data_IF_088567721575
#
_entry.id   IF_088567721575
#
_cell.length_a   1.000
_cell.length_b   1.000
_cell.length_c   1.000
_cell.angle_alpha   90.00
_cell.angle_beta   90.00
_cell.angle_gamma   90.00
#
_symmetry.space_group_name_H-M   'P 1'
#
loop_
_entity.id
_entity.type
_entity.pdbx_description
1 polymer ?
#
# COMPACT_ATOMS: atom_id res chain seq x y z
N UNK A 1 13.91 -28.42 -20.87
CA UNK A 1 14.54 -27.66 -19.95
C UNK A 1 14.23 -26.53 -20.46
N UNK A 2 13.50 -26.11 -19.05
CA UNK A 2 12.59 -24.59 -19.20
C UNK A 2 14.09 -23.33 -18.99
N UNK A 3 14.05 -22.72 -19.36
CA UNK A 3 14.63 -21.66 -18.95
C UNK A 3 14.34 -21.36 -17.71
N UNK A 4 15.08 -21.08 -16.50
CA UNK A 4 14.95 -20.12 -15.59
C UNK A 4 14.65 -18.69 -15.97
N UNK A 5 14.09 -18.34 -16.12
CA UNK A 5 13.84 -16.68 -15.96
C UNK A 5 14.13 -16.16 -14.49
N UNK A 6 15.48 -15.82 -14.51
CA UNK A 6 15.73 -14.79 -13.73
C UNK A 6 14.80 -13.38 -12.96
N UNK A 7 14.07 -13.51 -12.87
CA UNK A 7 12.48 -12.41 -12.50
C UNK A 7 12.18 -12.91 -11.41
N UNK A 8 11.75 -11.83 -10.91
CA UNK A 8 10.92 -11.94 -9.40
C UNK A 8 9.56 -12.83 -9.88
N UNK A 9 9.30 -13.56 -8.82
CA UNK A 9 7.92 -14.37 -9.09
C UNK A 9 6.63 -13.53 -9.21
N UNK A 10 5.17 -13.93 -9.83
CA UNK A 10 4.29 -12.82 -10.56
C UNK A 10 3.78 -12.26 -9.02
N UNK A 11 3.20 -11.10 -8.78
CA UNK A 11 2.32 -10.94 -7.70
C UNK A 11 1.14 -11.15 -7.74
N UNK A 12 1.32 -11.34 -6.54
CA UNK A 12 -0.36 -11.84 -5.99
C UNK A 12 -1.59 -10.40 -6.20
N UNK A 13 -2.67 -10.73 -6.56
CA UNK A 13 -4.00 -9.55 -6.23
C UNK A 13 -5.02 -10.48 -5.11
N UNK A 14 -5.00 -9.64 -4.42
CA UNK A 14 -6.32 -9.83 -3.42
C UNK A 14 -7.52 -8.76 -4.11
N UNK A 15 -8.44 -9.87 -4.80
CA UNK A 15 -9.68 -8.84 -5.09
C UNK A 15 -10.38 -7.91 -4.75
N UNK A 16 -10.16 -7.97 -3.53
CA UNK A 16 -10.69 -6.98 -2.38
C UNK A 16 -12.33 -7.31 -2.54
N UNK A 17 -13.46 -6.44 -2.35
CA UNK A 17 -15.15 -6.45 -2.31
C UNK A 17 -15.50 -6.53 -3.83
N UNK A 18 -15.71 -7.58 -3.97
CA UNK A 18 -17.03 -7.90 -5.58
C UNK A 18 -17.84 -6.79 -5.96
N UNK A 19 -18.15 -6.41 -4.74
CA UNK A 19 -19.64 -5.19 -5.37
C UNK A 19 -18.75 -3.80 -5.13
N UNK A 20 -17.30 -3.86 -5.11
CA UNK A 20 -16.85 -2.52 -5.12
C UNK A 20 -16.37 -1.82 -6.48
N UNK A 21 -15.57 -1.06 -6.62
CA UNK A 21 -14.37 -0.55 -7.33
C UNK A 21 -13.42 -1.58 -8.22
N UNK A 22 -12.55 -1.98 -6.77
CA UNK A 22 -11.78 -3.23 -6.80
C UNK A 22 -11.11 -3.96 -8.68
N UNK A 23 -12.57 -4.55 -8.58
CA UNK A 23 -12.51 -5.75 -9.54
C UNK A 23 -12.43 -4.85 -11.05
N UNK A 24 -13.23 -4.25 -11.18
CA UNK A 24 -13.00 -3.23 -12.62
C UNK A 24 -11.82 -2.86 -12.65
N UNK A 25 -11.04 -2.10 -11.56
CA UNK A 25 -10.21 -1.45 -11.91
C UNK A 25 -8.67 -2.27 -12.25
N UNK A 26 -8.66 -3.65 -11.88
CA UNK A 26 -7.64 -4.96 -11.83
C UNK A 26 -7.82 -5.19 -13.39
N UNK A 27 -9.33 -5.36 -13.32
CA UNK A 27 -9.38 -5.85 -14.91
C UNK A 27 -8.77 -4.56 -16.18
N UNK A 28 -9.19 -3.30 -16.04
CA UNK A 28 -8.36 -2.12 -16.56
C UNK A 28 -7.22 -2.25 -16.31
N UNK A 29 -6.62 -2.33 -15.16
CA UNK A 29 -5.29 -2.23 -15.24
C UNK A 29 -4.20 -3.16 -16.18
N UNK A 30 -5.23 -4.31 -16.14
CA UNK A 30 -4.59 -5.97 -16.67
C UNK A 30 -4.87 -5.50 -18.38
N UNK A 31 -6.02 -4.43 -18.57
CA UNK A 31 -5.93 -4.17 -20.03
C UNK A 31 -5.08 -3.71 -20.44
N UNK A 32 -4.58 -2.22 -19.76
CA UNK A 32 -3.15 -0.95 -19.80
C UNK A 32 -1.82 -1.42 -20.06
N UNK A 33 -1.84 -3.25 -19.54
CA UNK A 33 -0.24 -3.84 -18.44
C UNK A 33 1.21 -3.29 -19.38
N UNK A 34 0.80 -3.39 -20.95
CA UNK A 34 1.78 -3.12 -21.49
C UNK A 34 2.00 -1.80 -22.05
N UNK A 35 1.29 -0.71 -22.15
CA UNK A 35 1.19 0.74 -21.77
C UNK A 35 1.87 1.40 -20.49
N UNK A 36 1.45 0.37 -19.43
CA UNK A 36 1.83 0.98 -17.95
C UNK A 36 3.35 0.07 -17.55
N UNK A 37 3.37 -0.55 -18.50
CA UNK A 37 4.41 -1.28 -18.19
C UNK A 37 4.69 -2.21 -16.73
N UNK A 38 3.47 -2.89 -16.45
CA UNK A 38 3.43 -3.76 -15.36
C UNK A 38 3.97 -5.05 -15.54
N UNK A 39 4.29 -5.41 -14.50
CA UNK A 39 4.80 -6.92 -14.39
C UNK A 39 3.68 -7.75 -13.70
N UNK A 40 4.15 -9.46 -14.26
CA UNK A 40 2.84 -10.37 -14.37
C UNK A 40 2.56 -10.01 -12.78
N UNK A 41 0.77 -10.14 -12.71
CA UNK A 41 0.51 -10.46 -12.32
C UNK A 41 -1.05 -11.54 -12.00
N UNK A 42 -1.52 -11.97 -10.71
CA UNK A 42 -2.72 -12.82 -10.99
C UNK A 42 -3.47 -12.80 -10.32
N UNK A 43 -4.78 -12.75 -10.09
CA UNK A 43 -6.15 -12.39 -9.15
C UNK A 43 -6.24 -14.12 -8.28
N UNK A 44 -6.57 -13.73 -6.77
CA UNK A 44 -7.15 -14.75 -6.52
C UNK A 44 -8.57 -14.95 -6.44
N UNK A 45 -8.92 -16.07 -6.72
CA UNK A 45 -10.49 -16.15 -7.43
C UNK A 45 -11.19 -15.08 -7.50
N UNK A 46 -12.77 -14.97 -7.96
CA UNK A 46 -13.41 -14.41 -8.84
C UNK A 46 -13.56 -13.69 -10.08
N UNK A 47 -13.05 -14.99 -10.99
CA UNK A 47 -13.04 -15.02 -12.30
C UNK A 47 -14.48 -14.21 -13.00
N UNK A 48 -15.76 -14.48 -12.56
CA UNK A 48 -16.59 -13.87 -13.43
C UNK A 48 -16.98 -12.85 -12.10
N UNK A 49 -16.57 -12.72 -11.25
CA UNK A 49 -16.59 -11.28 -10.98
C UNK A 49 -16.00 -10.14 -12.01
N UNK A 50 -14.70 -10.53 -12.51
CA UNK A 50 -13.69 -9.88 -13.06
C UNK A 50 -14.29 -9.43 -14.52
N UNK A 51 -14.69 -10.87 -15.32
CA UNK A 51 -15.27 -10.70 -16.31
C UNK A 51 -16.68 -9.29 -16.00
N UNK A 52 -17.48 -10.02 -15.11
CA UNK A 52 -18.65 -8.64 -15.10
C UNK A 52 -18.30 -7.34 -15.08
N UNK A 53 -17.55 -7.08 -13.93
CA UNK A 53 -16.79 -5.84 -14.05
C UNK A 53 -16.37 -5.04 -15.03
N UNK A 54 -15.08 -5.76 -15.59
CA UNK A 54 -14.56 -5.26 -17.24
C UNK A 54 -15.76 -5.30 -18.24
N UNK A 55 -17.30 -5.88 -18.11
CA UNK A 55 -17.84 -5.60 -19.32
C UNK A 55 -18.75 -4.22 -19.20
N UNK A 56 -18.74 -3.77 -17.65
CA UNK A 56 -19.49 -2.59 -17.16
C UNK A 56 -18.33 -1.35 -17.66
N UNK A 57 -17.17 -1.81 -17.77
CA UNK A 57 -16.43 -0.71 -18.77
C UNK A 57 -16.24 -1.20 -20.14
N UNK A 58 -17.04 -1.51 -20.81
CA UNK A 58 -16.72 -1.55 -22.09
C UNK A 58 -15.73 -2.53 -22.58
N UNK A 59 -14.93 -2.76 -21.57
CA UNK A 59 -13.44 -4.28 -21.55
C UNK A 59 -13.81 -5.38 -22.10
N UNK A 60 -13.13 -6.35 -22.83
CA UNK A 60 -13.54 -7.77 -23.73
C UNK A 60 -12.33 -8.27 -22.50
N UNK A 61 -12.63 -8.43 -21.30
CA UNK A 61 -11.49 -9.49 -20.63
C UNK A 61 -11.36 -10.44 -20.85
N UNK A 62 -10.20 -11.61 -21.55
CA UNK A 62 -9.98 -12.60 -21.70
C UNK A 62 -9.51 -12.92 -19.71
N UNK A 63 -9.93 -14.17 -19.29
CA UNK A 63 -9.47 -14.42 -18.35
C UNK A 63 -9.13 -16.02 -18.56
N UNK A 64 -7.91 -16.15 -17.99
CA UNK A 64 -7.20 -17.45 -17.74
C UNK A 64 -7.01 -18.22 -16.61
N UNK A 65 -7.60 -19.27 -16.06
CA UNK A 65 -7.43 -20.50 -14.84
C UNK A 65 -6.19 -20.82 -14.82
N UNK A 66 -5.69 -20.38 -13.73
CA UNK A 66 -4.56 -21.07 -13.17
C UNK A 66 -4.48 -22.25 -12.18
N UNK A 67 -3.39 -23.12 -12.10
CA UNK A 67 -3.44 -24.12 -10.48
C UNK A 67 -2.45 -23.29 -9.92
N UNK A 68 -1.11 -22.98 -10.33
CA UNK A 68 0.20 -22.50 -10.17
C UNK A 68 0.31 -20.96 -10.28
N UNK A 69 1.07 -20.38 -9.69
CA UNK A 69 1.00 -19.13 -9.30
C UNK A 69 2.13 -18.62 -10.63
N UNK A 70 3.21 -19.61 -10.69
CA UNK A 70 4.01 -19.82 -11.66
C UNK A 70 3.50 -20.14 -13.40
N UNK A 71 2.50 -20.14 -13.60
CA UNK A 71 1.95 -20.40 -14.96
C UNK A 71 1.37 -19.02 -15.60
N UNK A 72 1.19 -17.73 -14.28
CA UNK A 72 0.79 -16.26 -14.87
C UNK A 72 1.77 -15.57 -15.71
N UNK A 73 2.92 -15.97 -15.76
CA UNK A 73 4.05 -15.37 -16.27
C UNK A 73 3.42 -15.75 -17.89
N UNK A 74 3.54 -16.84 -18.47
CA UNK A 74 3.29 -17.15 -19.33
C UNK A 74 2.40 -16.69 -20.00
N UNK A 75 0.96 -16.88 -19.51
CA UNK A 75 -0.31 -16.47 -19.55
C UNK A 75 -0.75 -14.80 -19.73
N UNK A 76 0.04 -13.99 -18.87
CA UNK A 76 -0.60 -12.84 -18.81
C UNK A 76 -0.22 -11.51 -19.64
N UNK A 77 0.59 -12.17 -21.29
CA UNK A 77 0.15 -11.31 -22.26
C UNK A 77 -1.29 -11.57 -23.06
N UNK A 78 -1.61 -12.91 -22.76
CA UNK A 78 -2.74 -13.14 -23.75
C UNK A 78 -3.88 -12.73 -22.60
N UNK A 79 -4.42 -13.25 -21.44
CA UNK A 79 -4.92 -13.59 -20.72
C UNK A 79 -4.84 -12.90 -19.33
N UNK A 80 -5.86 -12.31 -18.67
CA UNK A 80 -5.76 -12.44 -16.75
C UNK A 80 -5.97 -13.84 -16.04
N UNK A 81 -4.26 -14.10 -15.85
CA UNK A 81 -4.63 -15.00 -15.12
C UNK A 81 -5.25 -14.76 -13.50
N UNK A 82 -6.60 -15.87 -13.17
CA UNK A 82 -7.04 -16.38 -12.06
C UNK A 82 -6.76 -17.36 -11.87
N UNK A 83 -5.91 -17.24 -10.12
CA UNK A 83 -6.11 -18.60 -9.04
C UNK A 83 -6.96 -19.29 -8.27
N UNK A 84 -7.51 -20.50 -8.70
CA UNK A 84 -8.71 -21.20 -8.30
C UNK A 84 -9.67 -20.89 -8.96
N UNK A 85 -10.90 -21.60 -7.83
CA UNK A 85 -12.07 -21.57 -8.79
C UNK A 85 -13.43 -21.05 -8.15
N UNK A 86 -12.90 -20.07 -6.58
CA UNK A 86 -13.51 -19.34 -5.88
C UNK A 86 -14.40 -18.31 -6.60
N UNK A 87 -15.61 -17.98 -6.52
CA UNK A 87 -16.47 -16.94 -7.20
C UNK A 87 -17.36 -16.27 -6.39
N UNK A 88 -18.11 -15.77 -6.65
CA UNK A 88 -19.34 -14.82 -6.15
C UNK A 88 -20.17 -13.98 -6.99
N UNK A 89 -21.69 -14.01 -7.13
CA UNK A 89 -21.87 -13.04 -7.90
C UNK A 89 -21.13 -11.63 -8.16
N UNK A 90 -21.67 -11.40 -8.82
CA UNK A 90 -21.58 -9.19 -9.13
C UNK A 90 -22.76 -8.98 -8.88
N UNK A 91 -22.82 -8.36 -7.97
CA UNK A 91 -23.86 -7.46 -7.45
C UNK A 91 -23.02 -5.44 -7.01
N UNK A 92 -22.63 -5.26 -8.43
CA UNK A 92 -22.34 -3.69 -7.82
C UNK A 92 -23.06 -3.04 -6.94
N UNK A 93 -22.20 -2.42 -5.88
CA UNK A 93 -22.82 -1.57 -5.09
C UNK A 93 -23.33 -1.74 -3.79
N UNK A 94 -24.19 -3.26 -4.25
CA UNK A 94 -24.75 -3.51 -2.97
C UNK A 94 -23.97 -5.17 -2.44
N UNK A 95 -23.34 -4.82 -1.47
CA UNK A 95 -22.32 -5.50 -0.76
C UNK A 95 -22.94 -6.81 -0.05
N UNK A 96 -22.62 -8.12 -0.12
CA UNK A 96 -23.22 -9.14 0.49
C UNK A 96 -22.36 -10.03 1.29
N UNK A 97 -22.92 -10.99 1.94
CA UNK A 97 -21.98 -12.31 2.89
C UNK A 97 -20.98 -12.94 1.59
N UNK A 98 -21.53 -13.38 0.89
CA UNK A 98 -20.79 -14.01 -0.37
C UNK A 98 -19.49 -13.39 -0.81
N UNK A 99 -19.75 -12.63 -1.56
CA UNK A 99 -18.79 -11.00 -1.73
C UNK A 99 -17.73 -10.81 -1.16
N UNK A 100 -18.21 -10.89 0.60
CA UNK A 100 -16.92 -10.60 1.41
C UNK A 100 -16.60 -12.03 1.98
N UNK A 101 -17.11 -13.49 1.89
CA UNK A 101 -16.02 -14.49 1.99
C UNK A 101 -15.48 -14.38 0.70
N UNK A 102 -15.78 -14.20 -0.39
CA UNK A 102 -14.71 -14.42 -1.69
C UNK A 102 -13.43 -13.43 -0.98
N UNK A 103 -14.01 -11.94 -1.01
CA UNK A 103 -12.82 -11.23 -0.51
C UNK A 103 -12.01 -11.31 0.45
N UNK A 104 -12.20 -12.39 1.46
CA UNK A 104 -11.75 -12.52 2.49
C UNK A 104 -10.80 -13.67 2.02
N UNK A 105 -11.03 -15.23 1.55
CA UNK A 105 -10.40 -15.63 0.98
C UNK A 105 -9.29 -15.13 -0.24
N UNK A 106 -9.76 -14.23 -0.95
CA UNK A 106 -8.86 -13.74 -1.63
C UNK A 106 -7.32 -12.82 -1.41
N UNK A 107 -7.85 -12.24 -0.41
CA UNK A 107 -6.86 -12.00 0.58
C UNK A 107 -5.90 -12.53 1.55
N UNK A 108 -6.76 -13.63 2.11
CA UNK A 108 -5.98 -14.68 2.56
C UNK A 108 -4.84 -15.55 1.61
N UNK A 109 -5.53 -16.23 0.98
CA UNK A 109 -4.76 -16.88 -0.48
C UNK A 109 -3.78 -16.29 -1.00
N UNK A 110 -4.08 -14.60 -1.32
CA UNK A 110 -2.45 -13.73 -1.95
C UNK A 110 -1.50 -13.50 -0.67
N UNK A 111 -1.90 -13.38 0.52
CA UNK A 111 -1.02 -12.95 1.66
C UNK A 111 0.04 -14.64 1.78
N UNK A 112 -0.82 -15.67 1.65
CA UNK A 112 -0.26 -16.67 2.08
C UNK A 112 1.23 -17.11 1.08
N UNK A 113 0.58 -16.96 -0.12
CA UNK A 113 1.45 -16.92 -1.55
C UNK A 113 2.58 -16.11 -1.69
N UNK A 114 2.69 -14.66 -0.72
CA UNK A 114 3.59 -13.81 -0.95
C UNK A 114 4.50 -13.87 0.39
N UNK A 115 3.77 -14.92 1.40
CA UNK A 115 4.77 -15.69 2.03
C UNK A 115 5.38 -16.80 2.18
N UNK A 116 4.86 -17.46 0.84
CA UNK A 116 6.22 -18.52 0.78
C UNK A 116 6.91 -18.06 -0.08
N UNK A 117 6.74 -17.09 -0.76
CA UNK A 117 7.27 -17.20 -1.78
C UNK A 117 7.02 -17.16 -2.97
N UNK A 118 6.13 -17.77 -3.40
CA UNK A 118 5.32 -18.16 -4.68
C UNK A 118 4.86 -16.70 -5.53
N UNK A 119 4.52 -15.78 -4.47
CA UNK A 119 4.65 -14.20 -5.94
C UNK A 119 5.49 -13.44 -4.67
N UNK A 120 5.85 -12.73 -5.82
CA UNK A 120 7.01 -11.50 -5.14
C UNK A 120 6.10 -10.28 -4.73
N UNK A 121 5.03 -10.14 -4.70
CA UNK A 121 3.95 -9.15 -3.68
C UNK A 121 2.79 -9.44 -3.41
N UNK A 122 2.31 -8.94 -2.95
CA UNK A 122 0.78 -8.67 -2.65
C UNK A 122 0.35 -7.45 -2.95
N UNK A 123 -0.83 -7.00 -3.55
CA UNK A 123 -1.31 -6.15 -4.08
C UNK A 123 -3.02 -5.82 -3.78
N UNK A 124 -3.41 -5.50 -2.60
CA UNK A 124 -4.47 -5.74 -1.98
C UNK A 124 -5.79 -4.95 -2.46
N UNK A 125 -7.03 -5.19 -3.28
CA UNK A 125 -8.11 -4.44 -3.00
C UNK A 125 -8.73 -3.99 -2.07
N UNK A 126 -9.43 -3.07 -2.44
CA UNK A 126 -10.20 -2.26 -1.41
C UNK A 126 -11.50 -3.43 -0.98
N UNK A 127 -11.53 -3.47 0.67
CA UNK A 127 -12.93 -4.26 1.14
C UNK A 127 -13.14 -3.16 1.96
N UNK A 128 -14.39 -3.71 1.91
CA UNK A 128 -16.00 -3.61 3.54
C UNK A 128 -15.76 -3.89 4.65
N UNK A 129 -14.78 -3.47 5.52
CA UNK A 129 -14.96 -4.09 7.07
C UNK A 129 -15.89 -4.54 7.40
N UNK A 130 -16.98 -3.67 7.60
CA UNK A 130 -18.25 -3.65 7.97
C UNK A 130 -18.88 -5.32 7.74
N UNK A 131 -18.64 -5.67 6.56
CA UNK A 131 -18.94 -6.96 5.60
C UNK A 131 -18.15 -8.07 6.07
N UNK A 132 -16.88 -8.09 6.09
CA UNK A 132 -15.87 -8.99 6.62
C UNK A 132 -16.15 -9.21 8.07
N UNK A 133 -16.28 -7.79 9.23
CA UNK A 133 -16.90 -8.39 10.43
C UNK A 133 -17.93 -9.68 10.84
N UNK A 134 -19.49 -9.22 9.71
CA UNK A 134 -20.41 -10.20 9.55
C UNK A 134 -19.83 -11.67 9.33
N UNK A 135 -18.52 -12.08 9.07
CA UNK A 135 -17.69 -13.66 8.33
C UNK A 135 -16.97 -13.49 9.82
N UNK A 136 -16.88 -13.14 10.68
CA UNK A 136 -15.82 -13.14 11.46
C UNK A 136 -14.63 -12.59 11.36
N UNK A 137 -14.10 -11.93 10.52
CA UNK A 137 -12.90 -10.94 10.13
C UNK A 137 -12.91 -10.20 11.20
N UNK A 138 -12.05 -9.91 12.12
CA UNK A 138 -11.62 -9.77 13.81
C UNK A 138 -10.53 -8.41 13.62
N UNK A 139 -9.77 -8.33 12.52
CA UNK A 139 -8.92 -7.52 12.58
C UNK A 139 -8.91 -5.76 12.05
N UNK A 140 -8.83 -4.97 12.92
CA UNK A 140 -9.08 -2.94 12.88
C UNK A 140 -8.80 -3.32 10.70
N UNK A 141 -8.09 -3.90 10.53
CA UNK A 141 -8.15 -3.18 9.05
C UNK A 141 -6.94 -4.68 7.90
N UNK A 142 -6.89 -4.23 6.95
CA UNK A 142 -5.72 -4.71 6.04
C UNK A 142 -4.24 -5.18 6.98
N UNK A 143 -3.92 -4.42 7.21
CA UNK A 143 -2.63 -4.02 7.46
C UNK A 143 -2.34 -4.73 9.00
N UNK A 144 -3.33 -4.47 9.56
CA UNK A 144 -3.10 -5.78 10.99
C UNK A 144 -3.48 -7.25 10.78
N UNK A 145 -4.05 -7.16 9.55
CA UNK A 145 -4.58 -8.39 8.97
C UNK A 145 -2.94 -9.38 8.66
N UNK A 146 -2.40 -8.34 7.84
CA UNK A 146 -1.24 -8.71 6.90
C UNK A 146 -0.04 -8.93 8.19
N UNK A 147 0.09 -8.00 8.96
CA UNK A 147 1.07 -8.42 10.25
C UNK A 147 0.67 -9.45 11.24
N UNK A 148 -0.46 -9.99 11.74
CA UNK A 148 -0.54 -10.80 12.10
C UNK A 148 -0.18 -12.56 11.33
N UNK A 149 -0.93 -12.77 9.67
CA UNK A 149 -0.47 -13.18 8.85
C UNK A 149 1.23 -13.60 9.06
N UNK A 150 1.82 -12.40 8.78
CA UNK A 150 3.28 -12.54 9.00
C UNK A 150 4.41 -12.47 10.49
N UNK A 151 3.19 -13.21 11.67
CA UNK A 151 4.00 -13.31 12.56
C UNK A 151 4.72 -11.79 13.71
N UNK A 152 4.17 -10.80 13.36
CA UNK A 152 4.75 -9.51 13.47
C UNK A 152 4.07 -8.66 14.33
N UNK A 153 4.42 -7.68 15.16
CA UNK A 153 3.98 -6.97 16.08
C UNK A 153 2.95 -5.90 14.84
N UNK A 154 1.74 -5.26 15.15
CA UNK A 154 0.66 -4.67 14.49
C UNK A 154 1.36 -3.28 14.33
N UNK A 155 2.68 -2.86 15.72
CA UNK A 155 3.69 -1.17 15.41
C UNK A 155 4.85 -1.35 14.02
N UNK A 156 5.09 -2.80 14.78
CA UNK A 156 6.29 -2.86 13.08
C UNK A 156 5.69 -2.56 11.33
N UNK A 157 4.23 -2.87 11.20
CA UNK A 157 3.63 -2.85 10.46
C UNK A 157 3.05 -0.93 10.03
N UNK A 158 4.27 -0.22 9.12
CA UNK A 158 4.20 1.25 9.49
C UNK A 158 3.44 1.32 7.72
N UNK A 159 2.30 2.23 7.83
CA UNK A 159 1.79 2.67 6.47
C UNK A 159 2.79 4.02 5.80
N UNK A 160 3.22 3.82 4.90
CA UNK A 160 3.47 5.07 3.97
C UNK A 160 2.23 5.33 2.81
N UNK A 161 2.48 6.27 2.07
CA UNK A 161 1.60 6.84 1.18
C UNK A 161 3.04 7.06 0.54
N UNK A 162 2.93 6.70 -1.12
CA UNK A 162 3.88 7.09 -2.25
C UNK A 162 3.43 7.21 -3.42
N UNK A 163 3.59 8.66 -3.64
CA UNK A 163 3.68 9.14 -4.98
C UNK A 163 4.79 9.79 -6.15
N UNK A 164 4.59 9.90 -7.32
CA UNK A 164 5.51 10.43 -8.20
C UNK A 164 6.83 11.59 -7.91
N UNK A 165 6.13 12.43 -6.60
CA UNK A 165 6.52 13.54 -6.25
C UNK A 165 6.88 13.64 -4.91
N UNK A 166 6.63 12.42 -4.01
CA UNK A 166 6.49 12.59 -2.80
C UNK A 166 6.12 11.49 -2.20
N UNK A 167 7.19 10.99 -0.34
CA UNK A 167 6.58 9.76 -0.08
C UNK A 167 6.44 10.58 1.65
N UNK A 168 5.42 10.17 2.11
CA UNK A 168 4.73 10.10 3.25
C UNK A 168 4.74 9.24 4.40
N UNK A 169 5.21 9.41 5.89
CA UNK A 169 5.14 8.39 6.78
C UNK A 169 3.96 9.10 7.77
N UNK A 170 2.55 8.91 8.07
CA UNK A 170 2.66 9.26 9.87
C UNK A 170 2.50 8.36 11.21
N UNK A 171 3.18 9.24 11.90
CA UNK A 171 3.29 8.58 12.95
C UNK A 171 2.15 8.07 13.99
N UNK A 172 0.97 8.59 13.73
CA UNK A 172 -0.11 8.12 14.64
C UNK A 172 -1.31 8.37 13.11
N UNK A 173 -1.97 7.44 13.60
CA UNK A 173 -2.80 7.54 12.55
C UNK A 173 -4.44 6.83 13.07
N UNK A 174 -5.21 8.01 12.88
CA UNK A 174 -6.86 7.25 12.90
C UNK A 174 -7.15 7.41 14.75
N UNK A 175 -6.19 8.39 15.07
CA UNK A 175 -6.93 9.24 16.22
C UNK A 175 -7.20 10.48 17.02
N UNK A 176 -7.92 11.08 17.37
CA UNK A 176 -8.49 12.73 17.46
C UNK A 176 -6.63 13.33 18.05
N UNK A 177 -7.04 14.72 17.03
CA UNK A 177 -5.98 15.25 16.85
C UNK A 177 -5.41 15.54 18.38
N UNK A 178 -6.22 15.98 19.28
CA UNK A 178 -5.66 16.39 20.75
C UNK A 178 -4.97 15.43 21.43
N UNK A 179 -4.95 14.01 20.98
CA UNK A 179 -4.57 12.98 21.70
C UNK A 179 -3.09 12.99 20.79
N UNK A 180 -2.50 13.17 19.82
CA UNK A 180 -1.38 13.12 19.46
C UNK A 180 -0.32 13.34 19.89
N UNK A 181 -0.19 14.60 20.91
CA UNK A 181 0.82 15.14 21.36
C UNK A 181 0.95 13.63 22.79
N UNK A 182 0.53 13.15 23.17
CA UNK A 182 0.37 12.04 24.46
C UNK A 182 0.99 10.76 23.66
N UNK A 183 0.43 10.74 22.37
CA UNK A 183 0.97 9.34 21.66
C UNK A 183 2.30 9.29 21.12
N UNK A 184 3.04 10.79 20.74
CA UNK A 184 3.96 10.79 20.85
C UNK A 184 5.41 10.74 21.42
N UNK A 185 5.94 9.78 21.14
CA UNK A 185 6.85 9.11 22.09
C UNK A 185 8.21 9.33 21.36
N UNK A 186 9.16 8.96 22.13
CA UNK A 186 10.77 9.23 21.20
C UNK A 186 11.23 7.90 20.88
N UNK A 187 10.55 6.35 21.49
CA UNK A 187 10.88 5.29 20.88
C UNK A 187 10.22 5.25 19.65
N UNK A 188 8.16 5.57 19.57
CA UNK A 188 7.65 5.53 18.39
C UNK A 188 8.77 6.93 17.48
N UNK A 189 8.82 7.87 17.46
CA UNK A 189 9.32 8.25 16.28
C UNK A 189 11.18 7.47 15.74
N UNK A 190 11.50 6.59 16.90
CA UNK A 190 12.74 5.46 16.92
C UNK A 190 12.67 4.74 15.70
N UNK A 191 11.47 4.12 16.27
CA UNK A 191 11.63 2.54 15.98
C UNK A 191 10.64 3.04 14.61
N UNK A 192 10.10 3.37 13.88
CA UNK A 192 9.59 3.99 13.05
C UNK A 192 10.21 4.45 11.78
N UNK A 193 11.11 5.40 12.62
CA UNK A 193 12.33 5.48 11.26
C UNK A 193 13.32 4.83 11.42
N UNK A 194 13.28 4.06 12.26
CA UNK A 194 14.52 2.77 11.40
C UNK A 194 13.52 1.63 10.37
N UNK A 195 12.52 1.23 10.80
CA UNK A 195 11.62 0.23 9.84
C UNK A 195 12.00 1.34 8.41
N UNK A 196 11.29 2.61 8.19
CA UNK A 196 11.18 3.16 7.37
C UNK A 196 12.35 3.11 6.65
N UNK A 197 13.44 3.73 7.78
CA UNK A 197 15.46 3.18 6.51
C UNK A 197 15.54 2.44 6.00
N UNK A 198 15.66 0.88 6.89
CA UNK A 198 15.48 -0.43 6.32
C UNK A 198 14.84 -0.45 5.06
N UNK A 199 13.56 -0.36 4.81
CA UNK A 199 12.52 -0.70 3.86
C UNK A 199 12.72 0.66 2.77
N UNK A 200 13.12 1.09 2.65
CA UNK A 200 13.92 2.28 1.84
C UNK A 200 14.88 1.92 1.10
N UNK A 201 15.55 1.27 2.26
CA UNK A 201 16.99 0.70 1.47
C UNK A 201 16.42 -0.29 0.69
N UNK A 202 16.02 -1.42 0.98
CA UNK A 202 15.64 -2.70 0.76
C UNK A 202 14.66 -2.54 -0.67
N UNK A 203 13.52 -1.93 -0.62
CA UNK A 203 12.45 -2.17 -1.26
C UNK A 203 12.16 -1.25 -2.37
N UNK A 204 13.10 0.15 -2.18
CA UNK A 204 13.53 1.25 -3.09
C UNK A 204 14.55 1.29 -3.32
N UNK A 205 15.32 0.73 -2.91
CA UNK A 205 16.72 0.96 -3.30
C UNK A 205 17.44 2.42 -2.91
N UNK A 206 17.21 3.04 -2.31
CA UNK A 206 17.27 4.10 -1.64
C UNK A 206 18.21 3.91 -0.31
N UNK A 207 19.42 4.21 -0.34
CA UNK A 207 20.12 3.72 0.84
C UNK A 207 21.64 4.53 1.10
N UNK A 208 22.27 5.61 1.48
CA UNK A 208 21.53 5.91 3.01
C UNK A 208 19.72 6.21 2.45
N UNK A 209 18.56 6.07 3.01
CA UNK A 209 17.59 7.18 2.80
C UNK A 209 17.95 8.45 3.52
N UNK A 210 17.34 9.31 2.80
CA UNK A 210 16.97 10.52 3.21
C UNK A 210 15.60 11.00 4.32
N UNK A 211 15.52 10.67 4.94
CA UNK A 211 14.40 11.30 6.03
C UNK A 211 13.91 12.41 6.83
N UNK A 212 13.06 13.67 6.38
CA UNK A 212 12.62 14.54 6.95
C UNK A 212 11.66 14.13 8.17
N UNK A 213 11.89 14.84 9.22
CA UNK A 213 10.97 14.74 10.29
C UNK A 213 10.58 15.75 10.36
N UNK A 214 8.88 15.96 10.66
CA UNK A 214 8.19 17.29 10.57
C UNK A 214 8.19 17.62 12.24
N UNK A 215 8.19 18.86 12.64
CA UNK A 215 7.70 19.16 13.85
C UNK A 215 6.37 18.73 14.16
N UNK A 216 5.53 19.15 15.59
CA UNK A 216 4.41 18.75 15.79
C UNK A 216 3.47 19.56 15.55
N UNK A 217 3.85 21.28 15.70
CA UNK A 217 3.34 22.13 16.37
C UNK A 217 4.17 22.98 15.05
N UNK A 218 3.26 24.79 14.60
CA UNK A 218 4.05 25.18 14.04
C UNK A 218 4.75 26.31 13.88
N UNK A 219 5.41 26.64 13.02
CA UNK A 219 7.10 26.54 12.97
C UNK A 219 7.43 25.52 13.65
N UNK A 220 8.29 24.62 13.63
CA UNK A 220 8.15 23.47 14.79
C UNK A 220 8.71 23.99 16.00
N UNK A 221 7.46 24.72 16.93
CA UNK A 221 7.57 24.89 18.01
C UNK A 221 8.19 26.29 18.46
N UNK A 222 8.64 27.04 17.36
CA UNK A 222 9.42 28.44 17.60
C UNK A 222 10.12 28.75 18.62
N UNK A 223 11.30 27.61 19.18
CA UNK A 223 12.33 28.13 20.68
C UNK A 223 11.01 27.47 22.17
N UNK A 224 9.81 26.37 21.45
CA UNK A 224 9.23 26.45 22.62
C UNK A 224 8.25 27.46 22.89
N UNK A 225 7.83 28.20 22.24
CA UNK A 225 6.77 29.65 22.53
C UNK A 225 5.27 28.62 21.95
N UNK A 226 5.50 27.52 20.92
CA UNK A 226 4.12 27.10 20.37
C UNK A 226 4.07 25.88 21.08
N UNK A 227 4.46 25.20 21.93
CA UNK A 227 4.36 24.28 22.26
C UNK A 227 6.31 23.75 22.64
N UNK A 228 6.14 22.59 23.43
CA UNK A 228 7.64 21.81 23.54
C UNK A 228 7.81 21.07 23.08
N UNK A 229 7.26 20.15 22.45
CA UNK A 229 6.96 18.67 21.86
C UNK A 229 8.27 18.45 21.49
N UNK A 230 8.92 19.68 20.45
CA UNK A 230 9.97 19.45 19.54
C UNK A 230 11.05 19.24 20.43
N UNK A 231 10.97 20.39 21.58
CA UNK A 231 12.20 20.11 22.09
C UNK A 231 12.81 19.03 23.06
N UNK A 232 11.49 18.43 23.67
CA UNK A 232 11.15 17.76 24.32
C UNK A 232 11.42 16.01 23.67
N UNK A 233 10.97 15.90 22.71
CA UNK A 233 10.24 14.59 22.43
C UNK A 233 11.12 14.47 21.41
N UNK A 234 10.97 15.55 19.81
CA UNK A 234 10.86 14.99 18.53
C UNK A 234 12.75 15.20 18.21
N UNK A 235 13.25 16.19 18.50
CA UNK A 235 14.77 17.05 18.90
C UNK A 235 15.61 15.44 19.56
N UNK A 236 15.31 15.15 20.84
CA UNK A 236 16.03 14.63 21.23
C UNK A 236 15.95 12.63 20.31
N UNK A 237 14.93 12.08 19.87
CA UNK A 237 14.99 11.76 18.64
C UNK A 237 15.26 11.62 17.65
N UNK A 238 15.57 13.02 17.20
CA UNK A 238 16.33 12.87 15.83
C UNK A 238 18.22 13.05 16.28
N UNK A 239 18.40 13.50 17.45
CA UNK A 239 19.49 13.33 17.34
C UNK A 239 20.14 11.78 17.84
N UNK A 240 19.18 11.10 18.51
CA UNK A 240 19.67 9.54 18.79
C UNK A 240 19.67 9.24 17.67
N UNK A 241 18.89 8.88 16.50
CA UNK A 241 18.53 8.28 15.17
C UNK A 241 19.77 9.02 14.35
N UNK A 242 20.25 9.91 14.39
CA UNK A 242 21.68 10.34 13.37
C UNK A 242 23.10 9.62 13.79
N UNK A 243 23.08 10.00 15.38
CA UNK A 243 23.71 9.09 16.63
C UNK A 243 24.35 8.04 15.69
N UNK A 244 23.03 7.21 15.67
CA UNK A 244 22.90 5.68 15.29
C UNK A 244 23.70 5.71 13.49
N UNK A 245 23.73 6.68 13.19
CA UNK A 245 24.30 6.48 11.62
C UNK A 245 22.85 6.66 10.50
N UNK A 246 21.91 7.21 10.98
CA UNK A 246 20.49 7.59 10.00
C UNK A 246 20.82 8.64 9.28
N UNK A 247 20.93 8.90 8.08
CA UNK A 247 20.13 9.99 7.41
C UNK A 247 19.02 10.52 7.60
N UNK A 248 18.97 11.45 8.57
CA UNK A 248 17.62 11.92 9.43
C UNK A 248 17.85 13.87 9.61
N UNK A 249 17.24 14.94 8.88
CA UNK A 249 16.69 15.95 9.09
C UNK A 249 15.78 16.42 9.99
N UNK A 250 15.72 17.71 10.63
CA UNK A 250 14.52 18.17 11.13
C UNK A 250 14.66 18.51 12.68
N UNK A 251 13.72 18.86 13.40
CA UNK A 251 12.35 18.56 13.31
C UNK A 251 12.17 20.39 12.35
N UNK A 252 11.15 20.06 11.14
CA UNK A 252 10.88 20.91 10.13
C UNK A 252 9.73 21.55 10.20
N UNK A 253 10.00 23.17 9.79
CA UNK A 253 7.99 23.44 10.04
C UNK A 253 6.92 23.09 8.62
N UNK A 254 6.43 22.13 9.06
CA UNK A 254 5.35 21.35 7.72
C UNK A 254 4.87 22.27 7.01
N UNK A 255 4.61 23.37 7.01
CA UNK A 255 4.05 24.02 5.96
C UNK A 255 5.35 24.57 5.03
N UNK A 256 6.59 24.67 5.15
CA UNK A 256 7.48 24.67 4.51
C UNK A 256 7.98 23.74 3.94
N UNK A 257 8.37 22.73 4.50
CA UNK A 257 8.99 21.23 4.11
C UNK A 257 8.21 20.75 2.69
N UNK A 258 7.01 20.65 2.48
CA UNK A 258 6.41 20.18 1.59
C UNK A 258 6.74 21.21 0.18
N UNK A 259 7.27 22.77 -0.12
CA UNK A 259 7.29 22.88 -1.41
C UNK A 259 8.37 22.36 -2.12
N UNK A 260 8.41 22.38 -3.13
CA UNK A 260 8.99 22.04 -4.32
C UNK A 260 10.46 21.95 -4.33
N UNK A 261 11.26 22.83 -4.25
CA UNK A 261 12.98 22.71 -3.74
C UNK A 261 13.07 21.89 -2.39
N UNK A 262 11.97 21.95 -1.37
CA UNK A 262 12.62 21.31 0.01
C UNK A 262 12.35 19.92 -0.27
N UNK A 263 11.39 19.36 -1.30
CA UNK A 263 10.89 17.91 -1.86
C UNK A 263 11.92 17.37 -2.17
N UNK A 264 13.04 18.38 -2.82
CA UNK A 264 14.43 17.11 -3.52
C UNK A 264 15.52 17.07 -2.71
N UNK A 265 15.38 17.46 -1.15
CA UNK A 265 16.24 17.56 -0.34
C UNK A 265 16.10 15.98 0.50
N UNK A 266 14.96 15.23 0.17
CA UNK A 266 14.65 14.42 0.98
C UNK A 266 13.67 13.11 0.24
N UNK A 267 14.03 11.93 0.86
CA UNK A 267 13.35 10.97 -0.11
C UNK A 267 11.87 10.50 1.02
N UNK A 268 11.81 10.79 1.97
CA UNK A 268 10.38 9.96 2.37
C UNK A 268 10.31 11.37 3.91
N UNK A 269 9.14 11.96 4.17
CA UNK A 269 8.55 12.62 5.21
C UNK A 269 8.02 11.62 6.27
N UNK A 270 8.82 12.25 7.43
CA UNK A 270 7.66 11.34 8.73
C UNK A 270 7.06 12.71 9.68
N UNK A 271 5.74 12.67 9.69
CA UNK A 271 4.98 13.26 9.96
C UNK A 271 4.38 12.96 10.87
N UNK A 272 3.98 13.81 12.07
CA UNK A 272 3.60 13.39 12.94
C UNK A 272 2.35 12.83 13.52
N UNK A 273 1.25 13.03 12.74
CA UNK A 273 -0.13 12.84 12.75
C UNK A 273 -0.55 12.59 10.79
N UNK A 274 -1.71 12.09 11.19
CA UNK A 274 -2.46 11.67 10.12
C UNK A 274 -2.40 12.88 8.74
N UNK A 275 -3.10 13.83 9.12
CA UNK A 275 -3.44 15.08 7.87
C UNK A 275 -1.81 15.61 7.43
N UNK A 276 -1.43 15.97 8.47
CA UNK A 276 0.32 16.23 8.19
C UNK A 276 0.97 15.44 6.42
N UNK A 277 0.53 14.10 6.60
CA UNK A 277 1.17 13.51 5.75
C UNK A 277 0.08 13.36 4.79
N UNK A 278 -1.06 13.33 5.09
CA UNK A 278 -2.08 12.73 3.91
C UNK A 278 -2.23 14.10 2.97
N UNK A 279 -2.40 15.33 3.58
CA UNK A 279 -2.81 16.30 2.83
C UNK A 279 -1.40 17.09 2.11
N UNK A 280 -0.67 17.01 1.93
CA UNK A 280 0.37 17.79 1.27
C UNK A 280 0.60 16.46 0.20
N UNK A 281 0.79 15.10 -0.17
CA UNK A 281 0.79 14.08 -0.74
C UNK A 281 -0.30 13.66 -1.45
N UNK A 282 -2.11 13.90 -1.08
CA UNK A 282 -3.03 14.02 -1.85
C UNK A 282 -3.31 15.03 -2.65
N UNK A 283 -2.48 16.43 -2.21
CA UNK A 283 -2.55 17.53 -3.29
C UNK A 283 -1.74 17.57 -4.78
N UNK A 284 -0.73 16.69 -4.19
CA UNK A 284 0.44 16.54 -5.19
C UNK A 284 0.00 15.24 -6.31
N UNK A 285 -0.43 14.01 -5.89
CA UNK A 285 -0.50 12.94 -6.42
C UNK A 285 -1.92 11.89 -6.28
N UNK A 286 -2.70 12.66 -6.14
CA UNK A 286 -4.60 12.36 -6.04
C UNK A 286 -4.73 11.04 -6.50
N UNK A 287 -4.63 11.02 -7.84
CA UNK A 287 -4.51 9.75 -8.50
C UNK A 287 -3.55 9.20 -8.60
N UNK A 288 -2.28 9.12 -8.00
CA UNK A 288 -1.33 8.40 -8.29
C UNK A 288 -0.75 7.63 -6.58
N UNK A 289 -1.26 7.89 -5.65
CA UNK A 289 -1.51 7.38 -4.55
C UNK A 289 -1.44 5.86 -4.24
N UNK A 290 -0.11 5.66 -3.51
CA UNK A 290 -0.28 4.38 -3.25
C UNK A 290 0.11 3.69 -1.95
N UNK A 291 -0.42 3.26 -1.21
CA UNK A 291 -0.85 2.84 0.11
C UNK A 291 0.45 1.63 -0.03
N UNK A 292 1.96 1.83 0.89
CA UNK A 292 2.49 0.85 1.31
C UNK A 292 2.60 0.23 2.65
N UNK A 293 2.34 -1.25 2.57
CA UNK A 293 3.06 -1.06 4.17
C UNK A 293 4.60 -1.74 4.63
N UNK A 294 5.32 -0.80 4.94
CA UNK A 294 6.93 -0.61 5.50
C UNK A 294 6.60 -1.62 6.66
N UNK A 295 7.86 -2.43 6.63
CA UNK A 295 8.12 -3.32 8.09
C UNK A 295 7.54 -4.70 8.11
N UNK A 296 6.83 -5.44 6.96
CA UNK A 296 6.59 -6.64 6.65
C UNK A 296 8.08 -7.22 5.98
N UNK A 297 7.98 -8.67 6.36
CA UNK A 297 8.88 -9.50 5.64
C UNK A 297 8.52 -9.89 3.92
N UNK A 298 7.15 -9.33 3.26
CA UNK A 298 6.70 -9.35 2.02
C UNK A 298 6.58 -7.83 1.59
N UNK A 299 6.34 -7.46 0.64
CA UNK A 299 6.12 -6.38 -0.29
C UNK A 299 4.33 -6.64 -0.19
N UNK A 300 3.89 -5.42 0.79
CA UNK A 300 2.32 -5.37 0.20
C UNK A 300 2.31 -3.55 -0.29
N UNK A 301 0.88 -3.54 -1.26
CA UNK A 301 1.03 -2.37 -1.52
C UNK A 301 -0.70 -2.62 -1.89
N UNK A 302 -1.52 -1.17 -1.66
CA UNK A 302 -2.54 -1.46 -2.27
C UNK A 302 -2.69 0.62 -3.01
N UNK A 303 -4.15 0.66 -3.91
CA UNK A 303 -4.47 2.28 -4.21
C UNK A 303 -5.29 2.72 -3.00
N UNK A 304 -4.61 4.00 -3.01
CA UNK A 304 -5.25 4.89 -1.69
C UNK A 304 -6.98 5.10 -2.15
N UNK A 305 -7.78 4.30 -2.28
CA UNK A 305 -9.24 4.39 -2.72
C UNK A 305 -9.99 3.59 -1.66
N UNK A 306 -11.09 3.74 -1.35
CA UNK A 306 -11.78 2.81 -0.56
C UNK A 306 -13.01 2.07 -1.65
N UNK A 307 -13.53 1.37 -0.96
CA UNK A 307 -14.76 0.55 -2.19
C UNK A 307 -15.67 1.43 -3.15
N UNK A 308 -16.17 2.35 -2.83
CA UNK A 308 -16.39 3.16 -3.62
C UNK A 308 -17.57 2.87 -4.36
N UNK A 309 -18.54 1.81 -3.13
CA UNK A 309 -19.86 1.33 -3.73
C UNK A 309 -20.75 2.23 -4.87
N UNK A 310 -20.66 3.32 -3.98
CA UNK A 310 -21.97 4.47 -5.36
C UNK A 310 -21.62 4.67 -6.21
N UNK A 311 -20.16 4.22 -6.96
CA UNK A 311 -19.47 4.28 -8.41
C UNK A 311 -19.14 3.45 -9.02
N UNK A 312 -19.50 1.82 -8.58
CA UNK A 312 -19.67 0.47 -9.10
C UNK A 312 -19.50 0.46 -10.09
N UNK A 313 -19.28 -0.19 -11.15
CA UNK A 313 -20.03 -0.77 -11.73
C UNK A 313 -20.13 0.69 -13.00
N UNK A 314 -19.95 1.68 -12.55
CA UNK A 314 -20.62 2.70 -13.73
C UNK A 314 -19.23 3.09 -14.57
N UNK A 315 -18.16 2.78 -14.56
CA UNK A 315 -17.09 3.03 -15.39
C UNK A 315 -16.05 4.22 -15.26
N UNK A 316 -16.77 4.94 -14.34
CA UNK A 316 -16.37 6.24 -13.90
C UNK A 316 -14.76 6.30 -13.03
N UNK A 317 -14.70 5.35 -11.95
CA UNK A 317 -13.76 5.34 -11.37
C UNK A 317 -12.22 4.98 -11.83
N UNK A 318 -11.47 5.95 -11.12
CA UNK A 318 -9.47 6.39 -12.32
C UNK A 318 -9.45 5.02 -12.06
N UNK A 319 -8.21 4.09 -12.96
CA UNK A 319 -7.04 2.88 -12.79
C UNK A 319 -6.17 3.85 -12.22
N UNK A 320 -5.48 5.18 -11.94
CA UNK A 320 -4.25 5.61 -11.95
C UNK A 320 -3.47 4.81 -10.40
N UNK A 321 -4.38 5.21 -9.45
CA UNK A 321 -3.89 4.53 -7.98
C UNK A 321 -3.43 3.01 -8.26
N UNK A 322 -4.60 2.02 -8.92
CA UNK A 322 -4.52 0.87 -9.17
C UNK A 322 -3.25 0.21 -10.38
N UNK A 323 -2.97 1.31 -11.14
CA UNK A 323 -1.87 0.70 -11.53
C UNK A 323 -0.41 1.08 -11.25
N UNK A 324 -0.65 2.23 -9.99
CA UNK A 324 0.73 2.81 -9.27
C UNK A 324 0.74 1.60 -8.29
N UNK A 325 -0.18 1.22 -8.00
CA UNK A 325 0.26 -0.25 -6.82
C UNK A 325 0.51 -1.28 -7.59
N UNK A 326 0.38 -1.68 -8.49
CA UNK A 326 1.28 -2.66 -9.39
C UNK A 326 2.30 -2.60 -10.10
N UNK A 327 2.62 -1.50 -10.31
CA UNK A 327 3.80 -0.91 -11.07
C UNK A 327 4.67 -1.11 -9.08
N UNK A 328 4.10 0.10 -8.49
CA UNK A 328 5.37 -0.20 -7.23
C UNK A 328 5.22 -1.47 -6.82
N UNK A 329 4.63 -1.80 -6.61
CA UNK A 329 4.22 -3.82 -6.24
C UNK A 329 6.07 -4.76 -6.94
N UNK A 330 6.07 -4.63 -7.85
CA UNK A 330 6.54 -5.52 -8.95
C UNK A 330 7.79 -4.82 -8.97
N UNK A 331 8.24 -3.28 -8.94
CA UNK A 331 9.33 -2.63 -8.60
C UNK A 331 10.14 -2.85 -7.68
N UNK A 332 9.52 -2.94 -6.09
CA UNK A 332 9.86 -3.41 -4.97
C UNK A 332 10.11 -4.77 -5.08
N UNK A 333 8.87 -5.61 -5.91
CA UNK A 333 9.31 -7.28 -5.72
C UNK A 333 11.13 -7.51 -6.52
N UNK A 334 10.88 -6.63 -7.57
CA UNK A 334 12.11 -7.02 -8.18
C UNK A 334 13.50 -6.88 -7.63
N UNK A 335 13.72 -5.61 -6.80
CA UNK A 335 14.85 -5.19 -6.28
C UNK A 335 15.03 -6.11 -5.40
N UNK A 336 13.96 -6.96 -4.41
CA UNK A 336 14.03 -7.85 -3.24
C UNK A 336 14.71 -9.33 -3.80
N UNK A 337 14.35 -9.53 -5.26
CA UNK A 337 14.82 -10.95 -5.83
C UNK A 337 16.13 -10.20 -6.45
N UNK A 338 16.63 -9.41 -6.38
CA UNK A 338 18.41 -9.03 -6.67
C UNK A 338 19.24 -8.86 -5.69
N UNK A 339 18.78 -9.06 -4.64
CA UNK A 339 19.53 -8.88 -2.98
C UNK A 339 19.88 -10.39 -2.84
#
# INVERSE_FOLDING_TARGET
MAASSNGAPPLAVSLGDPAGVGPELFAEAWSRRHEAGLSPFFVTGGAGVLVAAARSRGIDLPVARIAAPAEAASLFGEALPVLGSEDAGASFGAPDREGAALALHSLTRATQLAISGEAGAVVTGPIAKSRLAEIGFTQPGQTEFLADACGIPHESAVMMLAGPNLRTVPLTVHVALCEVPTLLTRDLIESKARIVAHALGRDFGLSPARIAITGLNPHAGEDGRMGREEIETIAPAIAALRESGLAVTGPHPADALFAAHEREKFDVALCMYHDQALIPIKTLDFDAGVNVTLGLPIVRTSPDHGTAFGIAGKGVASPGATIAALRMAGECASRRASI
#
